data_IF_334795246037
#
_entry.id   IF_334795246037
#
_cell.length_a   1.000
_cell.length_b   1.000
_cell.length_c   1.000
_cell.angle_alpha   90.00
_cell.angle_beta   90.00
_cell.angle_gamma   90.00
#
_symmetry.space_group_name_H-M   'P 1'
#
loop_
_entity.id
_entity.type
_entity.pdbx_description
1 polymer ?
#
# COMPACT_ATOMS: atom_id res chain seq x y z
N UNK A 1 -13.12 0.28 35.70
CA UNK A 1 -13.63 -1.28 36.32
C UNK A 1 -12.98 -1.85 35.58
N UNK A 2 -13.57 -2.11 33.81
CA UNK A 2 -13.30 -2.84 32.90
C UNK A 2 -11.70 -3.43 32.67
N UNK A 3 -10.56 -2.33 32.87
CA UNK A 3 -8.78 -2.05 32.52
C UNK A 3 -8.65 -3.39 33.73
N UNK A 4 -9.01 -3.19 34.73
CA UNK A 4 -8.72 -4.06 36.26
C UNK A 4 -9.07 -5.42 35.74
N UNK A 5 -9.82 -5.85 34.80
CA UNK A 5 -9.96 -7.17 34.19
C UNK A 5 -8.92 -8.06 33.88
N UNK A 6 -8.11 -9.55 34.10
CA UNK A 6 -7.37 -9.99 33.47
C UNK A 6 -7.78 -10.55 32.37
N UNK A 7 -9.09 -10.24 31.77
CA UNK A 7 -9.72 -10.83 30.58
C UNK A 7 -10.15 -9.74 29.95
N UNK A 8 -9.70 -8.46 30.18
CA UNK A 8 -10.11 -7.44 29.55
C UNK A 8 -10.08 -7.39 27.70
N UNK A 9 -8.46 -7.84 27.41
CA UNK A 9 -8.01 -8.12 26.11
C UNK A 9 -8.40 -9.52 25.35
N UNK A 10 -9.08 -10.40 26.33
CA UNK A 10 -9.06 -11.93 25.50
C UNK A 10 -10.33 -11.11 24.64
N UNK A 11 -11.03 -10.57 24.18
CA UNK A 11 -12.06 -10.85 23.48
C UNK A 11 -11.88 -10.22 21.78
N UNK A 12 -10.92 -9.65 21.75
CA UNK A 12 -10.05 -8.56 21.19
C UNK A 12 -8.80 -9.95 20.24
N UNK A 13 -9.57 -10.41 18.80
CA UNK A 13 -8.11 -11.01 18.17
C UNK A 13 -7.40 -10.27 17.38
N UNK A 14 -6.36 -9.42 17.66
CA UNK A 14 -5.90 -8.52 16.80
C UNK A 14 -5.07 -8.97 16.07
N UNK A 15 -5.04 -8.39 14.39
CA UNK A 15 -4.56 -9.11 13.09
C UNK A 15 -3.84 -8.73 13.35
N UNK A 16 -2.40 -9.19 12.42
CA UNK A 16 -1.57 -9.25 12.31
C UNK A 16 -0.29 -9.40 12.95
N UNK A 17 -0.53 -9.57 14.51
CA UNK A 17 -0.06 -9.09 15.87
C UNK A 17 0.72 -10.78 16.51
N UNK A 18 1.21 -11.10 17.02
CA UNK A 18 1.21 -11.76 18.05
C UNK A 18 0.65 -12.30 19.29
N UNK A 19 -0.86 -12.15 19.29
CA UNK A 19 -1.58 -11.35 20.64
C UNK A 19 -0.93 -12.03 21.87
N UNK A 20 -0.52 -13.46 22.26
CA UNK A 20 0.15 -14.14 23.17
C UNK A 20 0.81 -12.67 23.58
N UNK A 21 1.86 -12.34 23.27
CA UNK A 21 2.84 -11.35 23.34
C UNK A 21 2.21 -9.91 23.89
N UNK A 22 1.19 -9.36 22.80
CA UNK A 22 0.81 -8.23 23.48
C UNK A 22 -0.14 -8.53 24.34
N UNK A 23 -0.89 -9.32 24.17
CA UNK A 23 -2.01 -9.38 25.65
C UNK A 23 -1.25 -9.18 27.13
N UNK A 24 -0.01 -9.88 27.14
CA UNK A 24 0.60 -9.83 28.20
C UNK A 24 1.55 -8.40 28.54
N UNK A 25 1.86 -7.88 27.48
CA UNK A 25 2.50 -6.11 27.55
C UNK A 25 1.96 -5.62 26.49
N UNK A 26 1.13 -5.25 27.13
CA UNK A 26 0.04 -3.86 25.86
C UNK A 26 0.88 -3.10 25.48
N UNK A 27 0.88 -2.53 24.21
CA UNK A 27 0.99 -1.45 24.04
C UNK A 27 -0.20 -0.38 23.44
N UNK A 28 -0.83 0.45 24.09
CA UNK A 28 -1.86 0.82 24.32
C UNK A 28 -1.96 2.71 23.88
N UNK A 29 -2.28 3.23 22.63
CA UNK A 29 -2.11 4.40 22.10
C UNK A 29 -3.46 4.76 22.47
N UNK A 30 -3.67 6.32 23.29
CA UNK A 30 -4.59 7.05 23.30
C UNK A 30 -5.08 8.61 22.69
N UNK A 31 -4.37 8.96 22.12
CA UNK A 31 -4.05 9.73 21.09
C UNK A 31 -2.81 9.69 20.02
N UNK A 32 -3.66 10.99 19.23
CA UNK A 32 -2.41 11.00 18.33
C UNK A 32 -2.20 12.38 17.47
N UNK A 33 -1.16 13.11 17.20
CA UNK A 33 -1.22 14.55 16.73
C UNK A 33 -0.13 14.72 16.29
N UNK A 34 -0.06 15.01 14.34
CA UNK A 34 1.18 15.74 13.53
C UNK A 34 1.78 14.32 13.82
N UNK A 35 2.90 14.01 14.11
CA UNK A 35 3.96 13.12 13.97
C UNK A 35 4.12 12.06 15.10
N UNK A 36 3.43 12.35 15.93
CA UNK A 36 3.04 11.83 17.19
C UNK A 36 1.73 10.85 18.00
N UNK A 37 1.94 9.66 18.33
CA UNK A 37 1.14 9.05 19.05
C UNK A 37 1.52 9.39 20.56
N UNK A 38 0.24 9.29 21.26
CA UNK A 38 0.83 9.08 22.91
C UNK A 38 0.10 8.08 23.57
N UNK A 39 0.68 7.11 24.23
CA UNK A 39 0.41 5.96 24.70
C UNK A 39 -0.46 6.05 26.13
N UNK A 40 -1.01 5.33 26.88
CA UNK A 40 -2.14 5.47 28.23
C UNK A 40 -1.06 5.52 29.37
N UNK A 41 0.36 5.86 29.46
CA UNK A 41 1.24 5.95 30.17
C UNK A 41 1.72 7.62 29.91
N UNK A 42 1.15 8.56 28.93
CA UNK A 42 1.11 9.74 28.31
C UNK A 42 2.81 10.24 27.52
N UNK A 43 3.48 9.07 27.59
CA UNK A 43 4.59 9.22 26.59
C UNK A 43 4.16 9.62 25.00
N UNK A 44 5.12 10.64 24.32
CA UNK A 44 5.27 10.68 23.06
C UNK A 44 5.59 9.43 22.14
N UNK A 45 5.03 8.72 21.41
CA UNK A 45 5.85 7.84 20.36
C UNK A 45 5.93 8.34 18.81
N UNK A 46 7.24 8.99 18.24
CA UNK A 46 7.10 9.09 17.09
C UNK A 46 6.73 8.29 15.96
N UNK A 47 6.33 7.79 15.01
CA UNK A 47 4.99 7.53 14.31
C UNK A 47 6.40 7.21 13.13
N UNK A 48 7.25 6.27 13.10
CA UNK A 48 7.83 5.82 12.20
C UNK A 48 7.44 5.39 10.46
N UNK A 49 6.15 5.09 10.54
CA UNK A 49 5.46 4.28 9.68
C UNK A 49 3.78 5.05 9.46
N UNK A 50 3.41 6.34 9.74
CA UNK A 50 2.73 6.94 9.40
C UNK A 50 1.12 6.26 9.68
N UNK A 51 0.97 5.63 10.50
CA UNK A 51 0.16 4.91 11.02
C UNK A 51 0.22 3.45 10.57
N UNK A 52 0.42 2.80 9.37
CA UNK A 52 0.00 1.81 8.79
C UNK A 52 0.01 2.64 7.30
N UNK A 53 1.42 2.97 6.61
CA UNK A 53 1.32 3.61 5.87
C UNK A 53 0.25 4.86 5.16
N UNK A 54 -0.04 4.84 6.21
CA UNK A 54 -1.89 6.61 5.95
C UNK A 54 -1.65 7.38 6.52
N UNK A 55 -1.37 7.79 7.58
CA UNK A 55 -1.32 8.96 8.13
C UNK A 55 -0.15 10.11 7.40
N UNK A 56 0.07 10.10 5.90
CA UNK A 56 0.98 10.95 5.83
C UNK A 56 1.15 12.34 5.72
N UNK A 57 0.23 13.01 5.63
CA UNK A 57 -0.49 14.60 6.22
C UNK A 57 -0.17 14.70 7.67
N UNK A 58 0.00 13.84 8.30
CA UNK A 58 0.10 13.49 9.85
C UNK A 58 -1.39 13.49 10.63
N UNK A 59 -1.35 13.24 12.28
CA UNK A 59 -2.51 12.90 12.78
C UNK A 59 -3.58 13.98 13.23
N UNK A 60 -4.80 13.98 13.45
CA UNK A 60 -6.07 15.12 13.97
C UNK A 60 -5.36 16.06 13.00
N UNK A 61 -6.06 16.07 11.64
CA UNK A 61 -5.78 17.16 10.79
C UNK A 61 -6.53 17.92 11.11
N UNK A 62 -6.91 19.18 11.53
CA UNK A 62 -8.27 20.14 12.00
C UNK A 62 -9.49 20.01 10.24
N UNK A 63 -8.64 19.99 9.41
CA UNK A 63 -9.56 19.88 8.52
C UNK A 63 -10.40 18.70 7.71
N UNK A 64 -9.81 17.96 8.17
CA UNK A 64 -10.19 16.40 8.02
C UNK A 64 -11.36 16.29 9.10
N UNK A 65 -11.26 16.67 10.41
CA UNK A 65 -12.03 16.71 11.34
C UNK A 65 -13.38 17.02 11.19
N UNK A 66 -13.25 18.46 10.55
CA UNK A 66 -14.03 19.23 10.31
C UNK A 66 -14.86 18.54 9.08
N UNK A 67 -14.82 18.27 8.48
CA UNK A 67 -14.72 17.62 7.05
C UNK A 67 -15.72 16.29 7.42
N UNK A 68 -15.65 15.58 8.40
CA UNK A 68 -16.20 14.38 9.07
C UNK A 68 -17.19 14.77 9.76
N UNK A 69 -16.95 15.36 10.96
CA UNK A 69 -18.13 16.20 11.57
C UNK A 69 -19.41 16.56 10.52
N UNK A 70 -19.36 17.53 9.87
CA UNK A 70 -20.03 17.92 8.98
C UNK A 70 -20.66 17.02 7.72
N UNK A 71 -20.04 16.23 7.84
CA UNK A 71 -20.44 15.32 6.47
C UNK A 71 -21.71 14.39 7.78
N UNK A 72 -21.15 13.72 8.85
CA UNK A 72 -21.76 12.83 9.36
C UNK A 72 -23.38 13.47 10.09
N UNK A 73 -23.42 15.24 10.38
CA UNK A 73 -24.51 15.62 10.42
C UNK A 73 -24.78 15.97 9.69
N UNK A 74 -24.70 16.33 8.30
CA UNK A 74 -25.70 16.23 6.88
C UNK A 74 -26.20 15.28 6.28
N UNK A 75 -25.16 13.98 6.40
CA UNK A 75 -25.73 12.42 5.47
C UNK A 75 -24.56 12.03 5.90
N UNK A 76 -25.09 11.08 6.95
CA UNK A 76 -24.34 9.79 7.52
C UNK A 76 -23.54 8.06 6.58
N UNK A 77 -25.33 8.48 6.13
CA UNK A 77 -24.85 7.10 4.83
C UNK A 77 -26.05 7.48 4.24
N UNK A 78 -25.65 6.96 2.97
CA UNK A 78 -26.31 6.88 1.57
C UNK A 78 -25.67 5.59 0.66
N UNK A 79 -26.59 4.33 0.71
CA UNK A 79 -26.16 3.34 -0.25
C UNK A 79 -25.36 4.17 -1.97
N UNK A 80 -24.65 3.82 -2.60
CA UNK A 80 -23.97 3.95 -3.90
C UNK A 80 -24.91 3.02 -4.76
N UNK A 81 -25.69 2.37 -4.64
CA UNK A 81 -26.33 1.47 -5.67
C UNK A 81 -27.93 2.05 -5.78
N UNK A 82 -28.26 2.48 -7.17
CA UNK A 82 -29.38 2.94 -7.42
C UNK A 82 -29.51 4.52 -7.28
N UNK A 83 -28.68 5.09 -6.07
CA UNK A 83 -28.62 6.34 -5.55
C UNK A 83 -27.10 6.75 -5.82
N UNK A 84 -27.10 7.94 -5.35
CA UNK A 84 -25.94 9.12 -5.58
C UNK A 84 -26.00 9.99 -4.89
N UNK A 85 -24.76 10.75 -4.13
CA UNK A 85 -24.62 11.87 -3.12
C UNK A 85 -23.32 12.60 -3.45
N UNK A 86 -23.70 13.90 -3.86
CA UNK A 86 -22.48 15.13 -4.77
C UNK A 86 -21.00 14.44 -3.87
N UNK A 87 -20.76 14.09 -2.84
CA UNK A 87 -19.09 13.87 -2.37
C UNK A 87 -18.60 12.51 -2.85
N UNK A 88 -19.31 11.80 -3.96
CA UNK A 88 -18.81 10.52 -4.22
C UNK A 88 -18.10 11.36 -6.16
N UNK A 89 -19.21 11.93 -6.60
CA UNK A 89 -18.45 12.45 -7.86
C UNK A 89 -17.44 13.34 -7.50
N UNK A 90 -17.71 14.36 -6.31
CA UNK A 90 -16.76 15.58 -5.97
C UNK A 90 -14.92 14.59 -5.75
N UNK A 91 -15.79 13.40 -4.94
CA UNK A 91 -14.23 12.30 -4.94
C UNK A 91 -13.37 12.02 -5.93
N UNK A 92 -14.39 10.98 -6.66
CA UNK A 92 -13.59 10.74 -8.05
C UNK A 92 -13.29 11.52 -8.85
N UNK A 93 -14.23 12.65 -9.19
CA UNK A 93 -13.47 14.10 -9.80
C UNK A 93 -11.80 14.33 -9.66
N UNK A 94 -11.77 14.74 -8.05
CA UNK A 94 -10.25 14.84 -6.98
C UNK A 94 -9.22 13.94 -7.78
N UNK A 95 -9.99 12.62 -7.48
CA UNK A 95 -8.67 11.69 -7.61
C UNK A 95 -8.21 11.55 -8.81
N UNK A 96 -8.98 11.59 -9.68
CA UNK A 96 -8.27 11.78 -11.44
C UNK A 96 -7.43 12.92 -11.62
N UNK A 97 -7.60 14.00 -10.65
CA UNK A 97 -6.57 14.59 -10.93
C UNK A 97 -4.57 14.25 -10.43
N UNK A 98 -4.99 13.51 -9.76
CA UNK A 98 -4.11 12.52 -9.25
C UNK A 98 -3.41 11.57 -10.03
N UNK A 99 -4.34 10.85 -10.84
CA UNK A 99 -3.60 10.11 -11.81
C UNK A 99 -3.15 10.23 -13.12
N UNK A 100 -2.79 9.36 -13.89
CA UNK A 100 -2.61 9.21 -15.46
C UNK A 100 -3.52 9.70 -16.08
N UNK A 101 -3.76 10.37 -17.19
CA UNK A 101 -4.45 11.20 -17.67
C UNK A 101 -5.61 10.28 -18.79
N UNK A 102 -4.80 8.98 -18.74
CA UNK A 102 -5.66 7.79 -19.45
C UNK A 102 -6.66 7.03 -18.10
N UNK A 103 -6.36 7.20 -16.88
CA UNK A 103 -6.99 6.32 -15.55
C UNK A 103 -7.67 7.40 -15.31
N UNK A 104 -9.52 7.43 -15.69
CA UNK A 104 -10.38 8.69 -15.65
C UNK A 104 -11.47 8.36 -15.32
N UNK A 105 -11.39 7.05 -14.39
CA UNK A 105 -13.13 6.32 -14.38
C UNK A 105 -12.44 5.42 -12.67
N UNK A 106 -13.53 5.60 -11.53
CA UNK A 106 -13.30 5.45 -10.15
C UNK A 106 -14.37 4.76 -10.04
N UNK A 107 -14.02 3.38 -9.24
CA UNK A 107 -14.78 2.56 -8.46
C UNK A 107 -14.56 2.69 -7.08
N UNK A 108 -15.43 2.83 -6.27
CA UNK A 108 -15.30 2.81 -4.86
C UNK A 108 -15.24 1.34 -4.06
N UNK A 109 -14.34 1.21 -3.03
CA UNK A 109 -14.44 0.34 -1.98
C UNK A 109 -13.86 1.02 -0.68
N UNK A 110 -13.91 0.01 0.24
CA UNK A 110 -13.73 0.34 1.71
C UNK A 110 -12.26 -0.05 2.12
N UNK A 111 -11.54 -0.99 0.78
CA UNK A 111 -9.99 -1.22 1.65
C UNK A 111 -9.32 -1.07 0.38
N UNK A 112 -7.78 -1.23 0.68
CA UNK A 112 -6.85 -2.15 -0.28
C UNK A 112 -7.36 -3.66 -0.51
N UNK A 113 -7.40 -4.28 -0.04
CA UNK A 113 -7.75 -5.68 -0.36
C UNK A 113 -9.18 -5.37 -1.25
N UNK A 114 -10.26 -5.03 -0.67
CA UNK A 114 -11.28 -5.07 -2.08
C UNK A 114 -10.65 -4.33 -3.26
N UNK A 115 -9.71 -3.24 -2.85
CA UNK A 115 -9.69 -2.41 -4.11
C UNK A 115 -9.08 -3.76 -5.27
N UNK A 116 -8.57 -4.54 -4.57
CA UNK A 116 -7.08 -5.49 -5.25
C UNK A 116 -8.38 -6.54 -6.07
N UNK A 117 -9.13 -6.90 -5.07
CA UNK A 117 -10.26 -7.92 -5.72
C UNK A 117 -11.33 -7.45 -6.86
N UNK A 118 -11.37 -5.91 -6.80
CA UNK A 118 -12.14 -5.50 -7.54
C UNK A 118 -11.69 -5.37 -8.82
N UNK A 119 -10.18 -5.08 -8.93
CA UNK A 119 -9.50 -4.79 -10.01
C UNK A 119 -8.90 -5.98 -10.32
N UNK A 120 -9.13 -7.03 -9.81
CA UNK A 120 -8.91 -8.66 -10.33
C UNK A 120 -10.40 -9.07 -11.41
N UNK A 121 -11.47 -8.65 -10.80
CA UNK A 121 -12.89 -8.92 -11.31
C UNK A 121 -13.11 -7.90 -12.17
N UNK A 122 -12.51 -6.82 -12.55
CA UNK A 122 -12.79 -5.62 -14.12
C UNK A 122 -11.99 -6.04 -15.17
N UNK A 123 -10.67 -7.08 -14.69
CA UNK A 123 -9.72 -7.03 -15.73
C UNK A 123 -10.11 -8.36 -16.22
N UNK A 124 -10.98 -9.48 -15.44
CA UNK A 124 -11.16 -10.55 -16.23
C UNK A 124 -12.75 -10.69 -16.36
N UNK A 125 -13.53 -9.72 -15.97
CA UNK A 125 -15.25 -9.14 -16.78
C UNK A 125 -14.78 -8.21 -18.20
N UNK A 126 -13.67 -7.52 -17.91
CA UNK A 126 -13.32 -6.73 -19.25
C UNK A 126 -13.13 -7.97 -20.57
N UNK A 127 -12.29 -8.72 -20.39
CA UNK A 127 -12.06 -9.76 -21.71
C UNK A 127 -13.20 -10.61 -21.90
N UNK A 128 -13.82 -10.85 -20.77
CA UNK A 128 -15.13 -11.76 -21.22
C UNK A 128 -15.98 -10.68 -21.91
N UNK A 129 -16.21 -9.24 -22.15
CA UNK A 129 -16.92 -8.74 -22.54
C UNK A 129 -15.98 -8.34 -23.92
N UNK A 130 -15.42 -8.23 -24.10
CA UNK A 130 -14.34 -8.23 -25.47
C UNK A 130 -14.02 -9.76 -25.83
N UNK A 131 -15.36 -10.70 -25.86
CA UNK A 131 -15.53 -12.07 -26.30
C UNK A 131 -14.19 -13.19 -25.90
N UNK A 132 -13.02 -12.81 -25.31
CA UNK A 132 -11.72 -13.28 -24.81
C UNK A 132 -12.33 -14.31 -23.81
N UNK A 133 -13.24 -14.92 -23.64
CA UNK A 133 -13.96 -15.76 -22.21
C UNK A 133 -12.50 -16.53 -21.46
N UNK A 134 -11.37 -17.16 -22.55
CA UNK A 134 -10.62 -17.79 -21.84
C UNK A 134 -9.30 -16.96 -21.25
N UNK A 135 -9.11 -15.84 -20.82
CA UNK A 135 -8.69 -14.49 -20.56
C UNK A 135 -8.87 -14.96 -18.77
N UNK A 136 -8.47 -16.15 -18.06
CA UNK A 136 -8.92 -15.93 -16.47
C UNK A 136 -7.65 -16.03 -15.64
N UNK A 137 -6.25 -16.37 -16.20
CA UNK A 137 -5.62 -16.51 -15.26
C UNK A 137 -4.16 -15.16 -14.86
N UNK A 138 -4.15 -15.29 -13.17
CA UNK A 138 -4.02 -13.61 -13.06
C UNK A 138 -2.13 -13.65 -12.35
N UNK A 139 -1.78 -12.88 -12.79
CA UNK A 139 0.01 -13.13 -12.72
C UNK A 139 0.31 -12.13 -11.99
N UNK A 140 1.10 -12.55 -10.31
CA UNK A 140 1.40 -11.69 -9.73
C UNK A 140 3.11 -11.67 -9.69
N UNK A 141 3.68 -11.31 -8.14
CA UNK A 141 4.60 -11.45 -8.05
C UNK A 141 5.12 -11.87 -6.88
N UNK A 142 6.52 -12.42 -6.88
CA UNK A 142 7.03 -13.67 -5.34
C UNK A 142 7.60 -11.90 -4.56
N UNK A 143 7.23 -12.04 -3.49
CA UNK A 143 7.14 -10.86 -2.15
C UNK A 143 5.97 -9.29 -2.47
N UNK A 144 5.26 -9.92 -3.22
CA UNK A 144 4.24 -8.97 -3.76
C UNK A 144 3.27 -8.75 -2.32
N UNK A 145 2.57 -7.93 -2.34
CA UNK A 145 1.50 -7.64 -1.19
C UNK A 145 0.21 -7.43 -1.66
N UNK A 146 -0.68 -7.91 -1.76
CA UNK A 146 -2.31 -7.22 -1.92
C UNK A 146 -3.28 -7.78 -1.48
N UNK A 147 -3.62 -7.11 -0.46
CA UNK A 147 -4.15 -7.38 0.73
C UNK A 147 -4.44 -8.95 1.04
N UNK A 148 -5.92 -9.30 1.93
CA UNK A 148 -6.11 -10.27 2.59
C UNK A 148 -7.26 -11.41 2.18
N UNK A 149 -7.73 -10.36 1.05
CA UNK A 149 -8.69 -11.50 0.39
C UNK A 149 -8.50 -12.72 -0.54
N UNK A 150 -8.71 -13.19 -0.65
CA UNK A 150 -8.64 -14.67 -1.28
C UNK A 150 -8.07 -14.20 -3.03
N UNK A 151 -8.35 -13.69 -3.62
CA UNK A 151 -8.07 -12.64 -5.15
C UNK A 151 -6.65 -11.91 -4.82
N UNK A 152 -6.47 -11.07 -3.41
CA UNK A 152 -5.18 -10.69 -3.26
C UNK A 152 -4.15 -12.16 -2.84
N UNK A 153 -4.58 -12.69 -1.63
CA UNK A 153 -3.55 -13.88 -1.25
C UNK A 153 -2.81 -14.85 -2.37
N UNK A 154 -4.10 -14.77 -3.60
CA UNK A 154 -3.71 -16.00 -4.55
C UNK A 154 -2.72 -15.21 -5.38
N UNK A 155 -2.74 -13.74 -6.11
CA UNK A 155 -1.82 -13.09 -6.62
C UNK A 155 -0.67 -12.81 -5.74
N UNK A 156 -0.79 -12.46 -4.40
CA UNK A 156 0.67 -12.80 -3.85
C UNK A 156 1.51 -13.13 -3.86
N UNK A 157 2.24 -12.84 -2.88
CA UNK A 157 3.93 -13.63 -3.26
C UNK A 157 4.76 -13.46 -2.27
N UNK A 158 3.92 -13.56 -0.52
CA UNK A 158 4.34 -13.82 0.49
C UNK A 158 4.27 -14.68 0.97
N UNK A 159 4.98 -16.36 1.75
CA UNK A 159 4.95 -17.16 1.91
C UNK A 159 4.39 -17.58 2.62
N UNK A 160 4.09 -16.99 4.33
CA UNK A 160 3.54 -17.17 5.11
C UNK A 160 1.69 -17.35 4.81
N UNK A 161 1.59 -16.10 3.96
CA UNK A 161 -0.21 -15.80 3.76
C UNK A 161 -0.70 -16.87 2.51
N UNK A 162 0.55 -17.49 1.77
CA UNK A 162 0.23 -18.43 0.99
C UNK A 162 0.24 -19.95 1.51
N UNK A 163 0.84 -20.02 2.72
CA UNK A 163 1.51 -21.37 3.74
C UNK A 163 0.14 -21.91 4.52
N UNK A 164 -0.72 -20.61 4.64
CA UNK A 164 -1.91 -20.49 5.57
C UNK A 164 -3.18 -20.70 5.01
N UNK A 165 -3.10 -20.05 4.04
CA UNK A 165 -4.43 -19.75 3.29
C UNK A 165 -5.23 -20.74 1.76
N UNK A 166 -3.43 -21.01 1.19
CA UNK A 166 -3.60 -22.10 0.11
C UNK A 166 -3.83 -20.47 -1.13
N UNK A 167 -4.48 -21.35 -2.36
CA UNK A 167 -4.71 -20.22 -3.51
C UNK A 167 -6.24 -20.45 -3.41
N UNK A 168 -6.51 -19.29 -3.66
CA UNK A 168 -8.33 -19.06 -3.94
C UNK A 168 -8.81 -19.03 -5.52
N UNK A 169 -7.67 -18.65 -5.97
CA UNK A 169 -8.14 -18.08 -7.47
C UNK A 169 -7.01 -18.92 -8.56
N UNK A 170 -7.31 -18.84 -9.83
CA UNK A 170 -6.01 -18.83 -10.42
C UNK A 170 -4.84 -18.02 -10.71
N UNK A 171 -3.89 -18.16 -10.35
CA UNK A 171 -2.68 -17.44 -10.53
C UNK A 171 -1.27 -17.90 -10.61
N UNK A 172 -0.41 -17.25 -11.36
CA UNK A 172 0.74 -17.68 -11.32
C UNK A 172 1.99 -16.33 -10.98
N UNK A 173 3.38 -16.42 -10.59
CA UNK A 173 3.88 -15.71 -10.05
C UNK A 173 5.25 -15.10 -11.09
N UNK A 174 5.81 -13.62 -11.22
CA UNK A 174 6.81 -13.18 -11.55
C UNK A 174 7.87 -13.67 -10.49
N UNK A 175 9.50 -13.61 -10.92
CA UNK A 175 10.17 -13.75 -9.96
C UNK A 175 10.68 -12.22 -9.44
N UNK A 176 11.04 -12.69 -8.00
CA UNK A 176 11.21 -11.52 -7.32
C UNK A 176 12.09 -10.49 -7.64
N UNK A 177 12.43 -9.27 -7.68
CA UNK A 177 13.28 -7.95 -8.08
C UNK A 177 14.24 -8.27 -7.29
N UNK A 178 14.46 -8.73 -6.17
CA UNK A 178 15.67 -9.10 -5.07
C UNK A 178 16.81 -9.39 -5.97
N UNK A 179 18.22 -8.61 -6.19
CA UNK A 179 19.09 -9.27 -6.51
C UNK A 179 20.55 -8.88 -5.30
N UNK A 180 21.17 -9.98 -5.52
CA UNK A 180 22.79 -9.64 -4.62
C UNK A 180 23.04 -8.63 -5.17
N UNK A 181 23.36 -7.94 -5.82
CA UNK A 181 24.00 -7.14 -6.91
C UNK A 181 23.49 -6.11 -6.19
N UNK A 182 22.09 -6.21 -5.66
CA UNK A 182 21.60 -4.66 -5.75
C UNK A 182 21.35 -3.91 -4.04
N UNK A 183 21.66 -4.97 -3.16
CA UNK A 183 22.15 -4.68 -1.90
C UNK A 183 22.44 -3.27 -1.67
N UNK A 184 22.37 -2.33 -0.76
CA UNK A 184 22.41 -1.38 -0.30
C UNK A 184 21.92 0.02 -1.52
N UNK A 185 21.00 -0.40 -2.41
CA UNK A 185 21.23 0.60 -3.15
C UNK A 185 20.12 1.47 -2.69
N UNK A 186 20.66 3.12 -3.45
CA UNK A 186 20.08 4.08 -2.78
C UNK A 186 18.83 4.31 -4.42
N UNK A 187 17.64 4.73 -3.91
CA UNK A 187 16.75 4.55 -4.99
C UNK A 187 16.72 3.29 -5.73
N UNK A 188 16.27 3.95 -6.95
CA UNK A 188 16.21 2.33 -8.22
C UNK A 188 17.38 1.72 -8.38
N UNK A 189 17.12 0.21 -7.89
CA UNK A 189 18.36 -0.63 -8.32
C UNK A 189 18.68 -0.46 -9.85
N UNK A 190 20.22 -0.68 -9.78
CA UNK A 190 20.34 -0.46 -11.28
C UNK A 190 20.53 -1.63 -12.58
N UNK A 191 20.32 -3.09 -11.88
CA UNK A 191 20.53 -4.50 -12.75
C UNK A 191 19.43 -4.81 -12.10
N UNK A 192 18.42 -5.64 -13.15
CA UNK A 192 17.12 -6.32 -12.82
C UNK A 192 15.88 -6.13 -14.04
N UNK A 193 16.08 -4.95 -14.68
CA UNK A 193 14.82 -4.60 -16.06
C UNK A 193 15.01 -6.06 -16.72
N UNK A 194 15.85 -6.95 -16.66
CA UNK A 194 15.59 -8.67 -17.52
C UNK A 194 14.68 -9.21 -16.50
N UNK A 195 14.78 -9.20 -15.68
CA UNK A 195 13.81 -9.92 -14.88
C UNK A 195 12.30 -9.89 -15.00
N UNK A 196 11.54 -8.76 -16.03
CA UNK A 196 10.51 -8.51 -16.62
C UNK A 196 10.05 -9.47 -17.47
N UNK A 197 11.39 -10.20 -18.20
CA UNK A 197 11.22 -11.55 -19.39
C UNK A 197 10.75 -12.86 -18.66
N UNK A 198 10.42 -12.93 -17.32
CA UNK A 198 10.03 -14.05 -17.01
C UNK A 198 8.41 -13.81 -17.13
N UNK A 199 7.92 -12.82 -17.10
CA UNK A 199 6.42 -12.97 -18.24
C UNK A 199 6.33 -13.64 -19.45
N UNK A 200 7.73 -13.33 -20.22
CA UNK A 200 7.89 -13.97 -21.45
C UNK A 200 7.32 -16.02 -20.89
N UNK A 201 7.77 -16.56 -20.20
CA UNK A 201 8.33 -17.49 -20.09
C UNK A 201 7.47 -18.03 -19.19
N UNK A 202 6.11 -17.53 -18.38
CA UNK A 202 4.53 -17.57 -17.90
C UNK A 202 3.71 -17.46 -19.25
N UNK A 203 4.11 -16.60 -20.61
CA UNK A 203 3.34 -16.30 -21.68
C UNK A 203 3.25 -17.77 -22.48
N UNK A 204 4.52 -17.88 -22.44
CA UNK A 204 5.26 -19.55 -22.98
C UNK A 204 4.56 -20.91 -22.65
N UNK A 205 4.34 -21.18 -21.28
CA UNK A 205 3.42 -21.94 -20.65
C UNK A 205 2.42 -22.01 -20.66
N UNK A 206 1.44 -20.53 -20.40
CA UNK A 206 -0.31 -20.53 -20.45
C UNK A 206 -0.63 -20.14 -21.59
N UNK A 207 0.02 -19.40 -22.28
CA UNK A 207 -0.80 -18.86 -23.34
C UNK A 207 -1.30 -17.62 -23.43
N UNK A 208 -0.78 -16.41 -24.09
CA UNK A 208 -1.27 -15.36 -23.62
C UNK A 208 -2.70 -15.40 -23.64
N UNK A 209 -3.19 -15.96 -24.40
CA UNK A 209 -5.10 -16.11 -24.56
C UNK A 209 -5.72 -16.64 -23.26
N UNK A 210 -4.57 -17.20 -22.57
CA UNK A 210 -5.20 -17.34 -21.14
C UNK A 210 -5.19 -16.19 -20.03
N UNK A 211 -4.22 -16.01 -19.90
CA UNK A 211 -3.67 -14.26 -19.16
C UNK A 211 -4.52 -13.24 -19.42
N UNK A 212 -5.14 -12.64 -18.32
CA UNK A 212 -6.03 -12.08 -17.96
C UNK A 212 -5.38 -10.22 -17.84
N UNK A 213 -4.75 -10.66 -16.78
CA UNK A 213 -3.61 -9.57 -16.00
C UNK A 213 -2.37 -9.65 -15.35
N UNK A 214 -1.49 -9.16 -15.34
CA UNK A 214 -0.47 -8.89 -14.43
C UNK A 214 -0.15 -8.02 -13.54
N UNK A 215 -0.45 -8.23 -12.22
CA UNK A 215 -0.55 -7.25 -11.12
C UNK A 215 0.67 -7.05 -10.07
N UNK A 216 1.25 -5.85 -10.22
CA UNK A 216 2.71 -5.58 -9.39
C UNK A 216 2.32 -4.58 -8.40
N UNK A 217 2.61 -3.92 -7.56
CA UNK A 217 2.97 -2.66 -6.79
C UNK A 217 4.15 -2.41 -7.78
N UNK A 218 4.27 -1.23 -7.83
CA UNK A 218 5.31 0.26 -8.40
C UNK A 218 6.51 -0.27 -7.59
N UNK A 219 6.24 -0.11 -6.23
CA UNK A 219 7.45 -0.73 -5.11
C UNK A 219 6.67 -1.52 -4.66
N UNK A 220 7.21 -2.66 -4.16
CA UNK A 220 6.61 -3.65 -3.21
C UNK A 220 6.87 -3.14 -1.93
N UNK A 221 6.09 -2.52 -0.88
CA UNK A 221 6.07 -1.91 0.23
C UNK A 221 6.14 -2.62 1.38
N UNK A 222 5.25 -3.35 1.63
CA UNK A 222 4.53 -4.66 2.82
C UNK A 222 5.77 -5.39 2.95
N UNK A 223 6.21 -6.03 2.20
CA UNK A 223 7.44 -7.07 1.96
C UNK A 223 8.75 -6.69 2.35
N UNK A 224 8.88 -5.49 2.48
CA UNK A 224 10.39 -4.57 2.65
C UNK A 224 10.85 -3.70 1.96
N UNK A 225 10.26 -3.13 1.32
CA UNK A 225 10.53 -1.48 0.31
C UNK A 225 11.33 -1.93 -0.74
N UNK A 226 11.21 -2.58 -1.71
CA UNK A 226 11.72 -2.98 -3.07
C UNK A 226 11.35 -2.24 -3.90
N UNK A 227 11.80 -1.26 -4.27
CA UNK A 227 12.27 -0.20 -5.57
C UNK A 227 11.86 -1.19 -6.14
N UNK A 228 11.61 -0.70 -7.78
CA UNK A 228 12.09 -1.60 -9.09
C UNK A 228 13.58 -0.86 -9.66
N UNK A 229 13.60 -2.08 -10.08
CA UNK A 229 15.14 -2.02 -10.82
C UNK A 229 14.72 -0.81 -12.37
N UNK A 230 15.83 -0.09 -12.36
CA UNK A 230 15.50 0.93 -14.08
C UNK A 230 15.25 0.27 -14.72
N UNK A 231 13.72 0.81 -15.59
CA UNK A 231 13.57 -0.22 -16.78
C UNK A 231 12.88 -1.27 -16.54
N UNK A 232 12.39 -1.77 -15.25
CA UNK A 232 11.78 -3.31 -14.97
C UNK A 232 10.22 -2.95 -15.59
N UNK A 233 9.42 -1.91 -14.95
CA UNK A 233 8.51 -1.63 -15.30
C UNK A 233 7.91 -1.32 -16.31
N UNK A 234 8.86 -0.45 -16.98
CA UNK A 234 8.56 -0.47 -18.84
C UNK A 234 8.99 -1.54 -19.68
N UNK A 235 9.80 -2.63 -19.43
CA UNK A 235 9.82 -3.34 -19.97
C UNK A 235 8.55 -4.37 -20.09
N UNK A 236 8.16 -4.25 -18.54
CA UNK A 236 6.87 -5.17 -18.20
C UNK A 236 5.73 -4.75 -19.07
N UNK A 237 5.21 -3.52 -18.76
CA UNK A 237 4.52 -3.02 -19.58
C UNK A 237 4.18 -3.27 -21.13
N UNK A 238 5.74 -3.24 -21.82
CA UNK A 238 5.98 -3.51 -23.23
C UNK A 238 5.87 -4.76 -23.34
N UNK A 239 5.96 -5.73 -22.58
CA UNK A 239 5.85 -7.32 -22.75
C UNK A 239 3.86 -7.39 -22.73
N UNK A 240 3.42 -6.80 -21.71
CA UNK A 240 2.09 -6.51 -21.77
C UNK A 240 1.14 -6.28 -22.99
N UNK A 241 1.66 -4.93 -23.21
CA UNK A 241 0.93 -4.33 -24.54
C UNK A 241 0.99 -5.49 -25.96
N UNK A 242 2.28 -6.12 -26.05
CA UNK A 242 2.89 -6.78 -26.81
C UNK A 242 1.82 -8.10 -27.03
N UNK A 243 1.30 -8.86 -26.24
CA UNK A 243 0.87 -10.06 -25.69
C UNK A 243 -0.41 -9.49 -25.03
N UNK A 244 -1.37 -8.38 -25.31
CA UNK A 244 -2.75 -8.02 -24.79
C UNK A 244 -3.18 -8.01 -23.65
N UNK A 245 -2.49 -8.54 -22.48
CA UNK A 245 -2.37 -8.34 -21.16
C UNK A 245 -2.33 -7.19 -20.52
N UNK A 246 -3.64 -6.89 -19.44
CA UNK A 246 -3.72 -5.93 -18.93
C UNK A 246 -2.77 -5.77 -17.31
N UNK A 247 -2.36 -4.67 -17.39
CA UNK A 247 -1.32 -4.72 -16.42
C UNK A 247 -1.95 -3.60 -15.20
N UNK A 248 -2.20 -4.16 -13.99
CA UNK A 248 -2.29 -3.46 -12.53
C UNK A 248 -1.65 -2.98 -12.26
N UNK A 249 -1.28 -1.59 -11.34
CA UNK A 249 -0.63 -1.07 -10.22
C UNK A 249 -1.46 -0.94 -9.07
N UNK A 250 -0.97 -1.92 -8.38
CA UNK A 250 -1.55 -2.18 -6.67
C UNK A 250 -0.68 -0.49 -6.31
N UNK A 251 -0.98 0.44 -6.14
CA UNK A 251 -0.66 2.03 -5.65
C UNK A 251 -1.21 2.17 -3.89
N UNK A 252 -1.67 1.26 -3.33
CA UNK A 252 -2.04 1.57 -2.28
C UNK A 252 -1.25 1.71 -1.25
N UNK A 253 0.07 1.65 -1.82
CA UNK A 253 1.02 2.54 -0.60
C UNK A 253 1.62 3.84 -1.02
N UNK A 254 2.22 3.50 -2.42
CA UNK A 254 2.95 4.13 -3.56
C UNK A 254 1.92 5.57 -3.96
N UNK A 255 0.53 5.93 -3.77
CA UNK A 255 0.12 6.67 -4.27
C UNK A 255 -0.29 8.14 -3.46
N UNK A 256 -0.56 8.77 -3.96
CA UNK A 256 -0.98 10.49 -3.00
C UNK A 256 0.34 10.27 -2.31
N UNK A 257 1.60 10.81 -2.75
CA UNK A 257 2.45 11.67 -2.50
C UNK A 257 3.90 10.57 -1.87
N UNK A 258 3.28 9.20 -1.55
CA UNK A 258 4.95 8.40 -0.84
C UNK A 258 6.10 8.41 -1.35
N UNK A 259 5.77 8.56 -2.39
CA UNK A 259 7.17 8.41 -3.43
C UNK A 259 8.12 9.81 -4.24
N UNK A 260 7.13 10.91 -3.64
CA UNK A 260 7.32 12.27 -4.22
C UNK A 260 6.94 12.70 -5.46
N UNK A 261 5.67 12.03 -5.88
CA UNK A 261 5.00 11.81 -6.81
C UNK A 261 3.99 11.66 -6.51
N UNK A 262 2.83 11.89 -7.66
CA UNK A 262 1.05 11.92 -7.53
C UNK A 262 1.09 10.14 -7.09
N UNK A 263 1.73 9.36 -8.00
CA UNK A 263 1.57 7.79 -8.24
C UNK A 263 2.87 7.70 -8.78
N UNK A 264 3.18 5.93 -8.04
CA UNK A 264 4.50 5.49 -8.22
C UNK A 264 4.44 5.10 -9.60
N UNK A 265 2.99 4.91 -10.33
CA UNK A 265 3.42 5.24 -11.94
C UNK A 265 4.02 6.43 -12.38
N UNK A 266 3.76 7.42 -12.12
CA UNK A 266 4.47 8.92 -12.00
C UNK A 266 5.95 8.42 -12.07
N UNK A 267 5.86 8.59 -10.61
CA UNK A 267 7.45 7.94 -10.30
C UNK A 267 8.37 7.55 -11.11
N UNK A 268 8.04 6.33 -11.84
CA UNK A 268 8.54 5.48 -12.81
C UNK A 268 8.25 5.74 -13.67
N UNK A 269 7.66 6.43 -14.65
CA UNK A 269 7.18 6.87 -16.13
C UNK A 269 6.70 5.61 -16.54
N UNK A 270 5.53 5.07 -15.81
CA UNK A 270 4.39 3.80 -16.30
C UNK A 270 3.27 3.86 -16.10
N UNK A 271 2.60 4.19 -17.49
CA UNK A 271 0.82 4.28 -16.82
C UNK A 271 0.42 2.56 -17.10
N UNK A 272 0.11 2.15 -16.04
CA UNK A 272 -0.85 1.04 -15.75
C UNK A 272 -2.53 0.77 -16.39
N UNK A 273 -2.82 -0.17 -17.04
CA UNK A 273 -4.14 0.00 -17.45
C UNK A 273 -5.46 0.20 -15.96
N UNK A 274 -4.88 -0.52 -15.11
CA UNK A 274 -5.62 -0.48 -13.96
C UNK A 274 -4.95 -0.11 -12.78
N UNK A 275 -5.55 0.51 -11.49
CA UNK A 275 -4.61 1.39 -10.43
C UNK A 275 -5.34 1.13 -9.41
N UNK A 276 -4.84 0.22 -8.47
CA UNK A 276 -5.76 0.54 -6.94
C UNK A 276 -5.51 1.67 -6.26
N UNK A 277 -5.93 1.78 -5.19
CA UNK A 277 -5.62 3.01 -3.91
C UNK A 277 -6.98 2.78 -2.72
N UNK A 278 -6.03 3.10 -1.77
CA UNK A 278 -6.37 3.40 -0.29
C UNK A 278 -5.74 4.04 0.43
N UNK A 279 -5.84 4.25 2.03
CA UNK A 279 -4.55 4.36 3.11
C UNK A 279 -4.44 5.55 2.80
N UNK A 280 -3.44 6.55 1.88
CA UNK A 280 -3.77 7.73 2.40
C UNK A 280 -4.18 8.76 1.78
N UNK A 281 -5.58 8.14 0.31
CA UNK A 281 -6.65 9.07 -0.02
C UNK A 281 -7.48 9.62 1.28
N UNK A 282 -7.57 8.91 2.40
CA UNK A 282 -8.19 9.71 3.38
C UNK A 282 -7.47 9.80 4.88
N UNK A 283 -6.21 9.71 4.27
CA UNK A 283 -5.01 9.99 5.68
C UNK A 283 -4.91 8.93 6.77
N UNK A 284 -6.04 7.79 6.31
CA UNK A 284 -6.52 6.76 7.71
C UNK A 284 -7.31 7.39 8.20
N UNK A 285 -7.58 8.28 7.99
CA UNK A 285 -8.88 8.74 8.98
C UNK A 285 -10.23 8.07 9.13
N UNK A 286 -10.76 7.77 7.83
CA UNK A 286 -12.39 6.97 7.38
C UNK A 286 -11.62 5.48 6.49
N UNK A 287 -12.07 4.43 6.46
CA UNK A 287 -11.99 3.27 5.32
C UNK A 287 -12.50 3.67 4.24
N UNK A 288 -11.56 3.71 3.20
CA UNK A 288 -11.96 3.95 1.93
C UNK A 288 -10.80 3.65 1.11
N UNK A 289 -10.89 2.60 -0.27
CA UNK A 289 -10.32 2.57 -1.41
C UNK A 289 -10.96 2.87 -2.49
N UNK A 290 -10.23 2.26 -3.62
CA UNK A 290 -10.69 2.22 -4.67
C UNK A 290 -9.62 1.32 -6.26
N UNK A 291 -10.86 1.21 -7.46
CA UNK A 291 -10.21 1.07 -8.45
C UNK A 291 -10.10 2.04 -9.25
N UNK A 292 -9.00 2.85 -10.00
CA UNK A 292 -8.97 3.67 -11.27
C UNK A 292 -8.94 3.16 -11.87
N UNK A 293 -9.62 2.89 -13.88
CA UNK A 293 -9.24 2.17 -15.01
C UNK A 293 -9.19 3.28 -15.87
N UNK A 294 -8.75 2.86 -16.66
CA UNK A 294 -8.72 3.46 -18.10
C UNK A 294 -10.34 3.45 -18.73
N UNK A 295 -10.10 5.17 -19.48
CA UNK A 295 -11.27 5.10 -20.26
C UNK A 295 -11.68 3.82 -21.14
N UNK A 296 -11.23 3.41 -21.58
CA UNK A 296 -11.49 2.06 -22.53
C UNK A 296 -12.00 0.92 -21.97
N UNK A 297 -11.98 0.77 -21.15
CA UNK A 297 -12.08 -0.66 -19.76
C UNK A 297 -13.65 -0.13 -19.74
N UNK A 298 -13.62 1.44 -19.32
CA UNK A 298 -15.15 1.40 -18.57
C UNK A 298 -16.27 1.32 -19.73
N UNK A 299 -15.84 2.02 -21.04
CA UNK A 299 -16.80 2.08 -22.30
C UNK A 299 -16.83 0.41 -22.51
N UNK A 300 -16.23 -0.41 -22.43
CA UNK A 300 -16.46 -1.87 -22.91
C UNK A 300 -17.47 -2.52 -21.77
N UNK A 301 -17.71 -1.86 -20.78
CA UNK A 301 -18.86 -2.09 -20.07
C UNK A 301 -20.19 -1.44 -20.39
N UNK A 302 -19.95 -0.12 -21.25
CA UNK A 302 -21.39 0.66 -21.13
C UNK A 302 -21.29 0.32 -22.91
N UNK A 303 -20.96 -0.30 -23.36
CA UNK A 303 -20.86 -0.77 -24.84
C UNK A 303 -21.69 -2.05 -24.91
N UNK A 304 -22.87 -2.28 -24.72
CA UNK A 304 -23.62 -3.53 -24.77
C UNK A 304 -25.00 -3.52 -25.03
N UNK A 305 -25.50 -4.30 -25.78
CA UNK A 305 -26.97 -4.02 -26.33
C UNK A 305 -28.02 -4.45 -25.35
N UNK A 306 -27.41 -4.58 -23.84
CA UNK A 306 -28.55 -4.00 -23.31
C UNK A 306 -29.18 -3.14 -22.67
N UNK A 307 -30.47 -3.20 -22.18
CA UNK A 307 -31.40 -2.14 -21.63
C UNK A 307 -30.93 -1.69 -20.83
N UNK A 308 -30.72 0.14 -21.34
CA UNK A 308 -29.75 1.03 -20.17
C UNK A 308 -29.92 1.19 -18.51
N UNK A 309 -31.44 0.13 -18.06
CA UNK A 309 -31.47 0.08 -16.68
C UNK A 309 -30.82 -1.46 -16.35
N UNK A 310 -30.27 -1.86 -16.98
CA UNK A 310 -29.42 -3.55 -16.63
C UNK A 310 -28.24 -2.65 -16.00
N UNK A 311 -27.84 -3.00 -15.04
CA UNK A 311 -26.73 -3.46 -14.53
C UNK A 311 -25.45 -3.68 -15.37
N UNK A 312 -24.52 -3.17 -15.76
CA UNK A 312 -23.44 -3.37 -16.53
C UNK A 312 -22.21 -4.36 -15.69
N UNK A 313 -21.92 -4.27 -14.58
CA UNK A 313 -21.19 -4.95 -13.53
C UNK A 313 -21.42 -5.31 -12.00
N UNK A 314 -21.98 -6.42 -12.19
CA UNK A 314 -22.55 -6.96 -11.32
C UNK A 314 -21.23 -6.98 -9.55
N UNK A 315 -21.32 -6.08 -9.28
CA UNK A 315 -20.33 -5.68 -8.34
C UNK A 315 -19.87 -3.98 -7.92
N UNK A 316 -19.87 -4.58 -5.82
CA UNK A 316 -20.05 -3.49 -5.36
C UNK A 316 -19.74 -3.75 -4.19
N UNK A 317 -19.65 -2.92 -2.91
CA UNK A 317 -19.88 -2.95 -1.56
C UNK A 317 -21.15 -2.07 -0.81
N UNK A 318 -21.65 -2.70 -0.14
CA UNK A 318 -22.50 -1.90 1.12
C UNK A 318 -22.01 -0.61 1.49
N UNK A 319 -20.76 -0.31 1.63
CA UNK A 319 -20.13 0.71 2.42
C UNK A 319 -19.28 1.45 1.24
N UNK A 320 -19.13 1.45 -0.28
CA UNK A 320 -18.92 1.44 -1.47
C UNK A 320 -19.16 2.99 -1.60
N UNK A 321 -17.82 4.28 -1.58
CA UNK A 321 -18.35 5.88 -1.70
C UNK A 321 -18.76 6.00 -0.41
N UNK A 322 -19.20 5.73 0.83
CA UNK A 322 -19.51 5.95 2.25
C UNK A 322 -19.40 7.45 2.60
N UNK A 323 -20.32 8.43 2.68
CA UNK A 323 -20.55 9.95 2.28
C UNK A 323 -19.31 10.67 3.43
N UNK A 324 -19.40 9.80 4.42
CA UNK A 324 -18.36 10.47 5.45
C UNK A 324 -16.71 10.40 4.70
N UNK A 325 -16.53 9.02 4.68
CA UNK A 325 -14.93 8.50 3.41
C UNK A 325 -14.71 9.29 2.79
N UNK A 326 -15.89 9.90 1.87
CA UNK A 326 -15.25 10.85 0.58
C UNK A 326 -15.30 11.89 1.30
N UNK A 327 -15.85 12.89 2.16
CA UNK A 327 -15.17 13.77 3.15
C UNK A 327 -14.27 14.00 3.32
N UNK A 328 -13.82 13.01 3.74
CA UNK A 328 -12.48 13.07 4.74
C UNK A 328 -10.96 12.82 3.78
N UNK A 329 -11.62 11.94 2.79
CA UNK A 329 -11.06 11.57 0.76
C UNK A 329 -10.17 13.48 0.42
N UNK A 330 -11.67 13.75 0.38
CA UNK A 330 -11.91 15.14 -0.26
C UNK A 330 -10.58 16.23 0.26
N UNK A 331 -10.85 16.47 1.76
CA UNK A 331 -10.13 16.69 2.86
C UNK A 331 -8.69 16.74 3.10
N UNK A 332 -8.19 15.04 2.54
CA UNK A 332 -6.90 14.60 2.72
C UNK A 332 -6.03 15.21 1.24
N UNK A 333 -6.75 14.97 0.48
CA UNK A 333 -6.20 15.34 -1.11
C UNK A 333 -5.93 16.73 -1.22
N UNK A 334 -6.59 17.54 -0.42
CA UNK A 334 -6.91 19.55 -0.44
C UNK A 334 -5.37 19.80 0.37
N UNK A 335 -5.28 18.60 1.87
CA UNK A 335 -3.99 18.92 2.78
C UNK A 335 -2.92 18.59 1.38
N UNK A 336 -3.34 17.52 0.74
CA UNK A 336 -1.77 17.44 -0.12
C UNK A 336 -1.47 18.23 -0.70
N UNK A 337 -2.46 19.00 -1.56
CA UNK A 337 -2.55 19.77 -2.53
C UNK A 337 -1.86 21.22 -1.79
N UNK A 338 -2.58 21.53 -1.11
CA UNK A 338 -2.93 23.51 -0.17
C UNK A 338 -1.42 23.18 0.35
N UNK A 339 -0.73 22.24 1.07
CA UNK A 339 0.66 22.07 1.51
C UNK A 339 2.14 21.80 1.27
N UNK A 340 1.65 21.37 0.08
CA UNK A 340 2.62 20.93 -0.87
C UNK A 340 3.54 19.57 -0.71
N UNK A 341 2.70 18.47 0.11
CA UNK A 341 3.35 17.77 0.56
C UNK A 341 4.50 17.02 -0.35
N UNK A 342 3.91 16.53 -1.82
CA UNK A 342 4.22 15.95 -2.57
C UNK A 342 5.99 16.51 -2.59
N UNK A 343 5.60 17.76 -3.21
CA UNK A 343 6.99 18.63 -3.20
C UNK A 343 8.19 18.48 -1.78
N UNK A 344 7.26 18.25 -0.53
CA UNK A 344 8.65 18.18 0.79
C UNK A 344 8.54 17.12 0.67
N UNK A 345 7.81 15.70 0.02
CA UNK A 345 8.28 14.38 0.13
C UNK A 345 9.80 14.40 -0.36
N UNK A 346 9.61 15.26 -1.83
CA UNK A 346 10.90 15.22 -2.89
C UNK A 346 12.10 15.81 -2.08
N UNK A 347 12.24 16.58 -1.36
CA UNK A 347 12.89 17.13 -0.40
C UNK A 347 13.19 16.88 0.49
N UNK A 348 13.22 16.24 1.35
CA UNK A 348 12.85 15.46 2.34
C UNK A 348 13.62 13.97 1.97
N UNK A 349 13.70 13.20 0.94
CA UNK A 349 14.42 12.31 0.65
C UNK A 349 15.53 11.76 0.47
N UNK A 350 16.09 13.41 -0.06
CA UNK A 350 17.80 12.63 0.15
C UNK A 350 17.88 12.97 1.55
N UNK A 351 17.39 13.55 2.27
CA UNK A 351 18.14 13.50 3.55
C UNK A 351 17.81 12.69 4.71
N UNK A 352 16.26 11.70 4.14
CA UNK A 352 16.13 10.56 5.04
C UNK A 352 17.08 8.89 4.06
N UNK A 353 17.44 9.20 2.87
CA UNK A 353 18.25 8.16 1.84
C UNK A 353 19.72 8.14 3.11
N UNK A 354 20.36 9.29 3.04
CA UNK A 354 21.77 9.74 3.79
C UNK A 354 21.63 9.07 5.55
N UNK A 355 20.49 9.28 6.04
CA UNK A 355 20.53 8.94 7.20
C UNK A 355 19.83 7.61 7.31
N UNK A 356 18.77 7.16 6.93
CA UNK A 356 18.91 5.24 6.68
C UNK A 356 20.53 4.98 5.93
N UNK A 357 20.80 5.25 5.08
CA UNK A 357 21.95 4.75 4.16
C UNK A 357 23.20 4.72 6.07
N UNK A 358 23.12 5.83 6.44
CA UNK A 358 24.27 5.86 7.56
C UNK A 358 24.53 4.09 8.54
N UNK A 359 23.35 3.69 8.60
CA UNK A 359 23.49 2.40 9.41
C UNK A 359 24.06 1.21 8.55
N UNK A 360 24.46 1.37 7.50
CA UNK A 360 25.55 0.50 6.80
C UNK A 360 26.59 0.10 7.60
N UNK A 361 26.70 -1.49 7.84
CA UNK A 361 28.33 -1.44 8.40
C UNK A 361 27.98 -1.94 10.07
N UNK A 362 26.69 -1.59 10.85
CA UNK A 362 26.35 -1.97 11.91
C UNK A 362 26.32 -3.91 11.72
N UNK A 363 26.69 -4.03 13.24
CA UNK A 363 26.54 -5.78 13.13
C UNK A 363 25.17 -5.90 12.93
N UNK A 364 24.62 -6.98 12.24
CA UNK A 364 23.27 -7.75 11.38
C UNK A 364 22.28 -6.94 10.32
N UNK A 365 22.81 -5.28 9.83
CA UNK A 365 22.29 -4.96 8.71
C UNK A 365 23.04 -5.42 7.60
N UNK A 366 22.46 -6.60 6.73
CA UNK A 366 22.16 -6.76 5.29
C UNK A 366 22.02 -6.45 4.48
N UNK A 367 21.20 -5.44 4.39
CA UNK A 367 20.53 -4.87 3.27
C UNK A 367 19.85 -3.02 3.80
N UNK A 368 19.94 -2.78 3.08
CA UNK A 368 19.56 -1.35 3.54
C UNK A 368 18.97 -0.57 2.04
N UNK A 369 17.78 -0.14 1.65
CA UNK A 369 16.50 0.37 0.75
C UNK A 369 16.02 0.99 0.71
N UNK A 370 15.40 2.46 -0.22
CA UNK A 370 14.42 3.58 0.00
C UNK A 370 14.13 3.59 -1.31
N UNK A 371 13.12 4.69 -1.17
CA UNK A 371 12.64 5.23 -2.36
C UNK A 371 11.29 6.22 -1.98
N UNK A 372 11.56 7.51 -2.05
CA UNK A 372 10.53 8.79 -1.42
C UNK A 372 10.80 8.61 0.08
N UNK A 373 9.87 8.74 0.92
CA UNK A 373 10.24 8.93 2.78
C UNK A 373 9.58 7.21 2.71
N UNK A 374 9.94 6.10 1.94
CA UNK A 374 9.44 4.82 2.28
C UNK A 374 11.34 3.91 2.56
N UNK A 375 11.56 3.30 3.46
CA UNK A 375 12.65 2.86 3.82
C UNK A 375 12.64 0.84 4.28
N UNK A 376 13.43 0.35 3.62
CA UNK A 376 13.48 -1.11 4.61
C UNK A 376 15.16 -1.32 5.27
N UNK A 377 15.59 -1.85 6.17
CA UNK A 377 16.34 -2.48 6.64
C UNK A 377 16.24 -3.82 6.71
N UNK A 378 17.13 -4.72 5.84
CA UNK A 378 17.18 -5.91 6.50
C UNK A 378 18.42 -6.28 7.66
N UNK A 379 17.94 -6.77 8.56
CA UNK A 379 18.21 -7.54 9.84
C UNK A 379 18.78 -9.38 9.77
N UNK A 380 19.99 -9.65 9.53
CA UNK A 380 20.07 -11.14 9.79
C UNK A 380 19.35 -11.76 10.66
N UNK A 381 18.96 -12.98 10.24
CA UNK A 381 17.93 -13.48 10.94
C UNK A 381 18.94 -14.17 12.32
N UNK A 382 18.61 -14.41 13.50
CA UNK A 382 19.15 -15.07 14.65
C UNK A 382 18.70 -16.94 14.10
N UNK A 383 19.80 -18.00 14.65
CA UNK A 383 19.72 -19.35 14.13
C UNK A 383 18.64 -19.48 14.85
N UNK A 384 17.60 -20.68 13.69
CA UNK A 384 16.27 -20.93 14.34
C UNK A 384 15.43 -20.41 15.00
N UNK A 385 15.38 -18.69 15.37
CA UNK A 385 14.31 -17.79 15.50
C UNK A 385 14.43 -16.48 14.64
N UNK A 386 13.74 -16.54 13.38
CA UNK A 386 13.35 -16.07 12.55
C UNK A 386 12.40 -14.96 13.02
N UNK A 387 12.70 -13.57 12.48
CA UNK A 387 11.91 -12.28 12.83
C UNK A 387 12.57 -12.23 14.19
N UNK A 388 13.38 -12.96 15.15
CA UNK A 388 13.69 -12.41 16.76
C UNK A 388 14.18 -10.77 16.57
N UNK A 389 15.25 -10.87 16.27
CA UNK A 389 16.32 -9.87 15.90
C UNK A 389 15.53 -8.71 15.42
N UNK A 390 14.92 -8.33 14.24
CA UNK A 390 14.00 -7.33 13.91
C UNK A 390 12.72 -7.28 14.86
N UNK A 391 11.90 -7.76 15.76
CA UNK A 391 11.65 -7.71 16.42
C UNK A 391 12.31 -6.87 17.99
N UNK A 392 13.01 -7.62 18.78
CA UNK A 392 13.65 -7.14 19.77
C UNK A 392 14.35 -5.49 19.47
N UNK A 393 14.66 -5.16 18.38
CA UNK A 393 14.84 -4.17 17.51
C UNK A 393 13.75 -3.04 17.72
N UNK A 394 12.49 -3.19 17.05
CA UNK A 394 11.38 -2.60 17.59
C UNK A 394 10.89 -2.49 18.67
N UNK A 395 10.63 -3.35 19.51
CA UNK A 395 10.35 -3.08 20.97
C UNK A 395 11.65 -2.27 21.67
N UNK A 396 12.59 -2.12 21.45
CA UNK A 396 13.93 -1.35 22.22
C UNK A 396 13.65 0.40 21.69
N UNK A 397 13.32 0.19 20.21
CA UNK A 397 12.70 1.97 19.83
C UNK A 397 11.54 2.07 20.54
N UNK A 398 10.31 1.30 20.27
CA UNK A 398 9.49 1.18 21.26
C UNK A 398 9.74 1.97 22.79
N UNK A 399 10.72 1.71 23.26
CA UNK A 399 10.86 1.82 24.62
C UNK A 399 11.77 3.15 24.97
N UNK A 400 12.72 3.29 23.84
CA UNK A 400 12.91 4.59 23.66
C UNK A 400 11.87 5.65 22.91
N UNK A 401 10.66 5.55 22.48
CA UNK A 401 9.55 6.46 22.22
C UNK A 401 9.66 6.75 20.43
N UNK A 402 9.68 5.27 19.54
CA UNK A 402 10.09 5.19 18.53
C UNK A 402 9.06 3.95 18.09
N UNK A 403 7.74 3.98 16.47
CA UNK A 403 7.39 3.46 16.58
C UNK A 403 7.93 3.12 15.28
N UNK A 404 8.89 1.54 15.02
CA UNK A 404 9.02 0.86 13.41
C UNK A 404 8.46 0.13 13.48
N UNK A 405 7.96 -0.53 12.15
CA UNK A 405 7.25 -1.76 11.76
C UNK A 405 8.68 -2.80 11.59
N UNK A 406 8.18 -3.85 12.13
CA UNK A 406 9.07 -4.98 11.93
C UNK A 406 8.32 -6.13 11.40
N UNK A 407 9.07 -6.71 10.35
CA UNK A 407 8.09 -7.68 9.18
C UNK A 407 9.02 -8.91 8.89
N UNK A 408 9.02 -10.29 8.54
CA UNK A 408 9.46 -11.10 8.40
C UNK A 408 11.53 -10.70 9.35
N UNK A 409 12.17 -10.64 8.27
CA UNK A 409 13.37 -10.13 8.90
C UNK A 409 13.79 -8.52 8.37
N UNK A 410 12.84 -7.50 8.46
CA UNK A 410 13.14 -5.94 8.14
C UNK A 410 12.65 -5.38 8.79
N UNK A 411 13.29 -4.04 9.62
CA UNK A 411 12.57 -2.98 9.97
C UNK A 411 12.23 -2.16 8.41
N UNK A 412 10.68 -1.34 8.84
CA UNK A 412 9.97 -0.61 7.65
C UNK A 412 10.10 0.54 8.49
N UNK A 413 10.23 1.63 7.69
CA UNK A 413 9.91 3.14 7.75
C UNK A 413 8.86 3.82 6.44
N UNK A 414 8.20 4.30 6.82
CA UNK A 414 7.31 5.27 5.82
C UNK A 414 6.85 6.33 6.53
N UNK A 415 7.97 7.42 6.64
CA UNK A 415 7.58 8.47 7.62
C UNK A 415 6.51 9.45 6.90
N UNK A 416 5.92 10.08 7.63
CA UNK A 416 5.00 11.00 7.56
C UNK A 416 5.58 12.50 6.87
N UNK A 417 4.72 12.57 5.83
CA UNK A 417 5.17 13.60 4.33
C UNK A 417 6.04 15.19 5.47
N UNK A 418 5.16 15.02 6.13
CA UNK A 418 5.81 16.55 7.14
C UNK A 418 6.46 16.34 8.33
N UNK A 419 7.38 15.08 8.41
CA UNK A 419 7.98 14.90 8.98
C UNK A 419 9.54 15.94 9.28
N UNK A 420 10.52 16.37 10.20
CA UNK A 420 11.38 17.21 10.11
C UNK A 420 13.00 16.62 9.83
N UNK A 421 13.57 17.13 9.73
CA UNK A 421 15.24 16.69 9.35
C UNK A 421 15.45 16.14 10.72
N UNK A 422 15.33 16.60 12.12
CA UNK A 422 15.53 16.31 13.16
C UNK A 422 14.79 14.90 13.47
N UNK A 423 13.88 14.74 13.41
CA UNK A 423 12.69 13.85 13.72
C UNK A 423 13.32 12.24 12.87
N UNK A 424 13.77 12.90 11.33
CA UNK A 424 13.99 11.81 10.27
C UNK A 424 15.87 10.85 11.39
N UNK A 425 16.83 11.86 11.80
CA UNK A 425 18.07 11.57 12.58
C UNK A 425 17.69 11.12 14.11
N UNK A 426 17.03 11.74 14.51
CA UNK A 426 16.18 10.67 15.77
C UNK A 426 15.78 8.63 15.75
N UNK A 427 15.08 8.80 14.74
CA UNK A 427 14.19 7.66 14.53
C UNK A 427 15.07 6.62 13.74
N UNK A 428 16.48 7.15 12.52
CA UNK A 428 17.54 6.21 12.75
C UNK A 428 18.44 6.30 13.65
N UNK A 429 18.82 7.16 14.47
CA UNK A 429 19.41 7.16 15.63
C UNK A 429 18.81 6.17 16.63
N UNK A 430 17.89 5.94 16.99
CA UNK A 430 17.25 5.00 17.81
C UNK A 430 17.25 3.71 17.45
N UNK A 431 16.93 3.44 15.79
CA UNK A 431 17.30 2.01 15.40
C UNK A 431 19.05 1.66 15.54
N UNK A 432 19.58 2.81 15.26
CA UNK A 432 20.95 2.69 15.33
C UNK A 432 21.27 1.60 16.65
N UNK A 433 21.10 2.89 17.53
CA UNK A 433 21.38 2.08 19.15
C UNK A 433 20.86 1.20 19.37
N UNK A 434 19.57 1.15 19.09
CA UNK A 434 18.27 -0.75 19.15
C UNK A 434 19.60 -1.93 18.85
N UNK A 435 20.02 -1.06 17.57
CA UNK A 435 21.19 -3.26 17.01
C UNK A 435 22.48 -2.65 17.76
N UNK A 436 22.82 -1.69 18.19
CA UNK A 436 24.16 -1.96 18.68
C UNK A 436 23.85 -2.83 20.26
N UNK A 437 22.44 -2.48 20.77
CA UNK A 437 22.17 -2.92 22.31
C UNK A 437 21.90 -4.67 22.23
N UNK A 438 21.52 -5.26 20.82
CA UNK A 438 21.66 -6.67 20.81
C UNK A 438 23.06 -7.10 20.58
N UNK A 439 24.31 -6.99 21.22
CA UNK A 439 25.53 -7.08 21.21
C UNK A 439 25.61 -8.00 22.25
#
# INVERSE_FOLDING_TARGET
MLKNNPKYYDAHWMPYSGNREFKANPRMIVSAKDTYFTDDKGRKIFDGLSGLWTCGAGHSRPEIIEAVSKQIETLDYSPAFQFGHEKSFELANKIIEFTPKDLDRVFFTCSGSEAVDSSLKIARAYWRHKGKVGKTRLIGRIKGYHGVNFGGISVGGIGPNREMFGQGIEADHLSSTLLPENIFSKGQPKVGDYLADDLLNKILLHGASNIAAVIVEPMAGSAGVFPPPIGYLKRLRKICDSNDILLIFDEVITAFGRMGAKTGGEAFGVTPDIMTFAKQVSNGSQPLGGVVVKKNIYETFMDTKAPNYLVELFHGYTYSAHPVGCAASIASLDILQNDNLIERVKKMSPIFEKELHSLKGLQYVSDIRNYGLAGGITIESAKNEPALRPYQIAMKCWDKGFYVRYGGDTIQLGLPFIVSEQEIKDVVGAISDSIKELQ
#
